data_IF_009526289412
#
_entry.id   IF_009526289412
#
_cell.length_a   1.000
_cell.length_b   1.000
_cell.length_c   1.000
_cell.angle_alpha   90.00
_cell.angle_beta   90.00
_cell.angle_gamma   90.00
#
_symmetry.space_group_name_H-M   'P 1'
#
loop_
_entity.id
_entity.type
_entity.pdbx_description
1 polymer ?
#
# COMPACT_ATOMS: atom_id res chain seq x y z
N UNK A 1 4.26 13.22 14.01
CA UNK A 1 3.63 11.71 13.65
C UNK A 1 2.12 11.13 14.26
N UNK A 2 1.29 12.29 15.51
CA UNK A 2 -0.04 11.78 15.74
C UNK A 2 -0.97 11.81 14.97
N UNK A 3 -0.94 13.13 14.39
CA UNK A 3 -2.42 13.85 13.29
C UNK A 3 -2.64 12.97 12.25
N UNK A 4 -1.49 12.72 11.81
CA UNK A 4 -1.48 11.36 10.04
C UNK A 4 -2.44 10.37 10.43
N UNK A 5 -2.19 9.29 11.36
CA UNK A 5 -2.87 8.37 12.01
C UNK A 5 -3.97 8.32 12.43
N UNK A 6 -4.14 9.87 12.88
CA UNK A 6 -6.30 10.28 13.19
C UNK A 6 -6.53 9.89 12.19
N UNK A 7 -6.08 10.82 11.47
CA UNK A 7 -6.74 11.15 9.95
C UNK A 7 -7.51 9.58 8.97
N UNK A 8 -6.51 8.87 8.69
CA UNK A 8 -6.67 7.13 8.59
C UNK A 8 -7.39 7.00 9.05
N UNK A 9 -7.34 6.49 10.62
CA UNK A 9 -8.08 5.92 11.57
C UNK A 9 -9.58 6.84 11.60
N UNK A 10 -9.97 7.95 11.14
CA UNK A 10 -11.50 8.47 11.02
C UNK A 10 -12.18 8.47 9.70
N UNK A 11 -11.49 8.12 8.40
CA UNK A 11 -12.19 8.15 6.90
C UNK A 11 -11.91 7.24 5.91
N UNK A 12 -10.48 6.42 6.03
CA UNK A 12 -9.88 5.47 5.60
C UNK A 12 -9.68 4.07 5.70
N UNK A 13 -10.14 3.24 4.64
CA UNK A 13 -9.81 1.69 4.96
C UNK A 13 -8.93 1.61 4.10
N UNK A 14 -7.64 0.71 4.77
CA UNK A 14 -6.66 -0.08 3.94
C UNK A 14 -6.90 -1.16 3.11
N UNK A 15 -6.56 -1.07 2.27
CA UNK A 15 -6.92 -2.46 1.53
C UNK A 15 -5.73 -3.18 1.40
N UNK A 16 -5.68 -4.70 1.78
CA UNK A 16 -4.62 -5.86 1.94
C UNK A 16 -5.00 -6.92 1.12
N UNK A 17 -3.92 -7.66 0.01
CA UNK A 17 -4.22 -8.96 0.00
C UNK A 17 -3.08 -9.42 0.24
N UNK A 18 -2.92 -11.12 0.08
CA UNK A 18 -2.11 -11.83 0.71
C UNK A 18 -0.36 -11.52 0.01
N UNK A 19 -0.83 -11.12 -1.62
CA UNK A 19 0.59 -11.52 -2.26
C UNK A 19 1.39 -9.06 -1.90
N UNK A 20 0.45 -8.54 -1.42
CA UNK A 20 0.87 -7.57 -0.41
C UNK A 20 1.11 -7.18 0.90
N UNK A 21 0.94 -7.97 1.50
CA UNK A 21 1.68 -8.57 2.87
C UNK A 21 2.86 -9.70 2.74
N UNK A 22 3.12 -10.55 2.11
CA UNK A 22 4.29 -11.16 1.74
C UNK A 22 5.00 -10.27 1.14
N UNK A 23 4.45 -8.91 0.24
CA UNK A 23 5.69 -7.98 -0.41
C UNK A 23 6.39 -7.27 0.88
N UNK A 24 5.35 -7.13 1.65
CA UNK A 24 5.73 -6.35 3.55
C UNK A 24 7.11 -7.01 3.96
N UNK A 25 6.41 -8.27 4.36
CA UNK A 25 7.42 -9.28 5.25
C UNK A 25 8.70 -9.48 4.50
N UNK A 26 8.64 -9.38 2.81
CA UNK A 26 9.89 -9.84 2.08
C UNK A 26 10.74 -8.45 2.03
N UNK A 27 10.11 -7.10 1.89
CA UNK A 27 10.65 -6.09 2.22
C UNK A 27 11.32 -5.50 3.79
N UNK A 28 10.63 -5.80 4.94
CA UNK A 28 10.61 -5.71 6.34
C UNK A 28 12.37 -6.74 6.31
N UNK A 29 12.15 -7.79 5.69
CA UNK A 29 13.36 -8.92 5.58
C UNK A 29 14.72 -8.24 5.08
N UNK A 30 14.49 -7.22 4.00
CA UNK A 30 15.84 -7.18 3.48
C UNK A 30 16.89 -6.74 4.22
N UNK A 31 17.92 -6.70 4.07
CA UNK A 31 19.32 -6.51 4.77
C UNK A 31 19.50 -5.40 5.35
N UNK A 32 19.56 -4.19 4.28
CA UNK A 32 19.42 -2.80 4.56
C UNK A 32 18.19 -2.26 5.63
N UNK A 33 17.34 -2.96 5.59
CA UNK A 33 15.97 -2.61 7.01
C UNK A 33 16.70 -3.51 8.11
N UNK A 34 17.31 -4.86 8.03
CA UNK A 34 17.54 -5.30 9.26
C UNK A 34 18.68 -4.47 10.05
N UNK A 35 19.17 -3.68 9.74
CA UNK A 35 20.10 -2.62 10.64
C UNK A 35 19.17 -1.55 11.55
N UNK A 36 18.16 -1.31 11.01
CA UNK A 36 17.57 -0.89 11.47
C UNK A 36 15.89 -1.61 12.32
N UNK A 37 15.19 -2.26 12.03
CA UNK A 37 14.39 -2.95 12.22
C UNK A 37 14.43 -4.24 12.50
N UNK A 38 13.92 -4.35 14.01
CA UNK A 38 14.68 -5.60 14.60
C UNK A 38 13.31 -6.71 14.12
N UNK A 39 13.80 -8.04 13.98
CA UNK A 39 12.32 -9.18 13.54
C UNK A 39 11.24 -9.20 14.42
N UNK A 40 11.81 -9.23 15.69
CA UNK A 40 10.45 -9.28 16.23
C UNK A 40 8.87 -7.57 16.10
N UNK A 41 9.82 -6.68 16.05
CA UNK A 41 9.61 -5.41 15.57
C UNK A 41 8.40 -5.36 14.33
N UNK A 42 9.08 -5.71 13.24
CA UNK A 42 8.34 -6.23 11.70
C UNK A 42 7.50 -6.83 11.63
N UNK A 43 7.57 -8.11 12.66
CA UNK A 43 6.16 -9.01 12.86
C UNK A 43 5.18 -8.33 13.60
N UNK A 44 5.12 -7.60 14.64
CA UNK A 44 4.53 -7.05 15.32
C UNK A 44 3.71 -5.77 14.72
N UNK A 45 4.22 -5.03 13.60
CA UNK A 45 4.38 -4.23 12.53
C UNK A 45 3.12 -4.78 11.90
N UNK A 46 3.62 -5.52 11.06
CA UNK A 46 2.89 -6.50 10.11
C UNK A 46 1.22 -6.92 10.76
N UNK A 47 1.52 -7.89 11.73
CA UNK A 47 0.33 -8.33 12.50
C UNK A 47 -0.97 -7.04 12.60
N UNK A 48 -0.18 -5.51 13.36
CA UNK A 48 -1.18 -4.46 13.65
C UNK A 48 -1.42 -4.11 12.35
N UNK A 49 -0.76 -4.48 11.40
CA UNK A 49 -1.42 -3.49 10.17
C UNK A 49 -2.20 -4.24 9.62
N UNK A 50 -2.26 -5.48 9.24
CA UNK A 50 -3.16 -6.55 8.90
C UNK A 50 -4.66 -6.36 10.10
N UNK A 51 -4.53 -5.91 11.22
CA UNK A 51 -5.39 -5.97 12.11
C UNK A 51 -6.21 -4.71 11.93
N UNK A 52 -5.85 -3.87 10.93
CA UNK A 52 -6.29 -2.15 10.75
C UNK A 52 -6.90 -2.29 9.29
N UNK A 53 -6.74 -3.15 8.15
CA UNK A 53 -6.72 -3.49 6.98
C UNK A 53 -8.06 -4.03 7.16
N UNK A 54 -8.91 -4.20 5.76
CA UNK A 54 -9.45 -4.94 4.96
C UNK A 54 -9.08 -6.14 3.88
N UNK A 55 -8.97 -7.39 4.50
CA UNK A 55 -8.45 -8.16 3.41
C UNK A 55 -9.33 -8.14 2.17
N UNK A 56 -8.49 -8.27 1.03
CA UNK A 56 -9.33 -8.49 -0.52
C UNK A 56 -8.75 -9.41 -1.16
N UNK A 57 -9.48 -10.59 -1.70
CA UNK A 57 -8.97 -11.27 -2.47
C UNK A 57 -9.26 -11.30 -4.20
N UNK A 58 -7.89 -11.15 -4.31
CA UNK A 58 -7.30 -10.69 -5.70
C UNK A 58 -7.59 -12.13 -6.38
N UNK A 59 -8.50 -11.96 -7.38
CA UNK A 59 -9.24 -13.07 -8.53
C UNK A 59 -8.26 -13.18 -9.79
N UNK A 60 -8.58 -11.98 -10.40
CA UNK A 60 -7.81 -11.76 -11.38
C UNK A 60 -6.15 -10.47 -10.86
N UNK A 61 -5.25 -10.88 -12.29
CA UNK A 61 -4.16 -9.97 -12.11
C UNK A 61 -4.09 -9.15 -13.13
N UNK A 62 -3.40 -8.24 -13.11
CA UNK A 62 -3.08 -7.21 -14.17
C UNK A 62 -1.77 -7.05 -14.77
N UNK A 63 -1.61 -6.52 -16.04
CA UNK A 63 -0.40 -6.59 -16.69
C UNK A 63 -0.05 -5.23 -16.63
N UNK A 64 0.51 -3.99 -15.98
CA UNK A 64 -0.04 -3.03 -16.37
C UNK A 64 1.40 -1.59 -16.22
N UNK A 65 1.91 -2.24 -14.77
CA UNK A 65 3.24 -1.79 -14.79
C UNK A 65 4.36 -2.06 -15.53
N UNK A 66 5.57 -1.38 -15.39
CA UNK A 66 6.87 -1.20 -16.57
C UNK A 66 7.60 -2.58 -15.35
N UNK A 67 7.54 -2.17 -13.66
CA UNK A 67 7.80 -3.07 -12.75
C UNK A 67 6.91 -4.26 -12.67
N UNK A 68 6.86 -5.37 -12.90
CA UNK A 68 5.94 -6.44 -13.04
C UNK A 68 5.55 -6.87 -11.43
N UNK A 69 6.49 -6.33 -10.68
CA UNK A 69 6.28 -6.63 -8.83
C UNK A 69 4.78 -5.76 -8.53
N UNK A 70 4.56 -4.55 -9.19
CA UNK A 70 3.97 -3.67 -8.55
C UNK A 70 2.66 -4.08 -9.42
N UNK A 71 2.62 -4.60 -10.16
CA UNK A 71 1.07 -4.99 -10.84
C UNK A 71 0.06 -5.71 -9.56
N UNK A 72 1.00 -6.27 -8.54
CA UNK A 72 -0.40 -6.71 -7.43
C UNK A 72 -0.89 -5.62 -6.64
N UNK A 73 -0.38 -4.29 -7.01
CA UNK A 73 -1.51 -3.21 -6.32
C UNK A 73 -2.08 -2.55 -6.89
N UNK A 74 -2.03 -2.63 -8.03
CA UNK A 74 -2.68 -2.09 -8.99
C UNK A 74 -3.99 -3.15 -9.29
N UNK A 75 -3.75 -4.95 -8.88
CA UNK A 75 -4.45 -5.51 -9.09
C UNK A 75 -5.20 -5.68 -7.79
N UNK A 76 -4.97 -5.73 -6.48
CA UNK A 76 -5.74 -5.16 -5.37
C UNK A 76 -6.86 -3.65 -5.21
N UNK A 77 -5.99 -2.64 -5.80
CA UNK A 77 -7.06 -1.73 -6.19
C UNK A 77 -8.24 -2.07 -7.13
N UNK A 78 -7.90 -2.83 -8.22
CA UNK A 78 -9.16 -3.02 -8.86
C UNK A 78 -9.94 -3.73 -7.90
N UNK A 79 -9.48 -5.42 -7.73
CA UNK A 79 -10.36 -5.93 -7.17
C UNK A 79 -10.94 -5.14 -5.98
N UNK A 80 -10.28 -4.61 -5.30
CA UNK A 80 -11.05 -3.65 -3.91
C UNK A 80 -11.85 -2.68 -4.16
N UNK A 81 -11.79 -2.35 -5.29
CA UNK A 81 -12.64 -1.08 -5.86
C UNK A 81 -12.08 0.63 -5.13
N UNK A 82 -10.74 0.13 -4.87
CA UNK A 82 -9.62 1.57 -4.16
C UNK A 82 -10.04 3.14 -4.55
N UNK A 83 -10.54 3.86 -3.77
CA UNK A 83 -10.57 5.36 -4.37
C UNK A 83 -9.28 5.73 -4.57
N UNK A 84 -8.21 5.14 -4.32
CA UNK A 84 -6.97 5.94 -4.57
C UNK A 84 -5.94 5.08 -4.45
N UNK A 85 -5.19 5.27 -4.71
CA UNK A 85 -3.51 4.72 -4.75
C UNK A 85 -2.86 5.49 -4.37
N UNK A 86 -1.91 5.27 -3.24
CA UNK A 86 -1.12 5.95 -2.78
C UNK A 86 0.75 5.32 -2.93
N UNK A 87 1.54 6.09 -3.82
CA UNK A 87 2.35 5.41 -4.24
C UNK A 87 3.79 6.31 -4.22
N UNK A 88 5.22 5.59 -3.44
CA UNK A 88 6.00 6.46 -4.05
C UNK A 88 7.11 6.00 -5.02
N UNK A 89 6.79 4.65 -5.66
CA UNK A 89 7.48 4.79 -7.09
C UNK A 89 7.10 5.43 -7.97
N UNK A 90 7.85 5.42 -9.13
CA UNK A 90 7.69 6.76 -10.28
C UNK A 90 7.57 6.00 -11.25
N UNK A 91 7.47 4.72 -11.72
CA UNK A 91 6.71 3.75 -12.69
C UNK A 91 5.54 4.13 -12.55
N UNK A 92 4.47 3.77 -10.98
CA UNK A 92 3.52 3.71 -10.61
C UNK A 92 2.72 5.61 -10.78
N UNK A 93 3.65 6.49 -10.43
CA UNK A 93 3.25 7.38 -10.59
C UNK A 93 3.09 8.12 -12.28
N UNK A 94 3.92 7.42 -12.98
CA UNK A 94 3.89 8.32 -14.22
C UNK A 94 2.22 7.76 -15.01
N UNK A 95 1.81 6.71 -14.19
CA UNK A 95 0.77 6.41 -14.68
C UNK A 95 -0.43 7.34 -14.45
N UNK A 96 -0.08 8.28 -13.65
CA UNK A 96 -1.40 9.08 -12.93
C UNK A 96 -2.76 8.66 -12.12
N UNK A 97 -3.36 7.24 -12.96
CA UNK A 97 -4.24 7.22 -12.81
C UNK A 97 -4.21 5.41 -13.27
N UNK A 98 -5.20 4.40 -12.85
CA UNK A 98 -5.49 2.92 -13.14
C UNK A 98 -6.84 2.89 -13.03
N UNK A 99 -7.53 2.49 -14.33
CA UNK A 99 -8.75 1.97 -14.76
C UNK A 99 -9.50 2.90 -14.07
N UNK A 100 -9.21 4.38 -14.14
CA UNK A 100 -10.20 5.51 -13.28
C UNK A 100 -9.07 5.73 -12.33
N UNK A 101 -9.09 4.70 -11.33
CA UNK A 101 -7.87 4.86 -9.73
C UNK A 101 -6.86 5.94 -9.73
N UNK A 102 -7.31 6.80 -9.37
CA UNK A 102 -6.04 8.25 -9.37
C UNK A 102 -4.86 7.62 -7.99
N UNK A 103 -3.39 7.68 -8.50
CA UNK A 103 -2.33 7.66 -8.31
C UNK A 103 -2.08 8.49 -7.78
N UNK A 104 -1.71 8.90 -5.92
CA UNK A 104 -1.04 10.02 -5.36
C UNK A 104 0.31 9.74 -4.86
N UNK A 105 1.35 10.60 -4.39
CA UNK A 105 2.69 10.17 -4.27
C UNK A 105 1.85 11.07 -2.38
N UNK A 106 2.26 10.74 -1.42
CA UNK A 106 2.04 10.15 -0.37
C UNK A 106 1.63 11.58 0.29
N UNK A 107 2.87 12.88 0.39
CA UNK A 107 2.54 13.96 0.40
C UNK A 107 1.35 15.07 -0.61
N UNK A 108 1.25 14.64 -1.31
CA UNK A 108 -0.43 15.16 -2.65
C UNK A 108 -1.60 14.72 -1.67
N UNK A 109 -1.52 13.31 -1.50
CA UNK A 109 -2.73 13.01 -0.67
C UNK A 109 -2.75 13.28 0.69
N UNK A 110 -2.18 13.68 1.53
CA UNK A 110 -2.32 14.18 2.40
C UNK A 110 -2.37 15.75 2.62
N UNK A 111 -1.97 16.28 1.59
CA UNK A 111 -2.51 17.77 1.27
C UNK A 111 -3.96 17.97 1.05
N UNK A 112 -4.74 16.63 0.14
CA UNK A 112 -5.92 16.91 -0.27
C UNK A 112 -6.66 16.58 0.76
N UNK A 113 -6.30 15.41 1.58
CA UNK A 113 -7.28 14.75 2.32
C UNK A 113 -7.32 15.28 3.56
N UNK A 114 -6.01 14.99 3.95
CA UNK A 114 -5.68 15.47 5.63
C UNK A 114 -5.46 16.38 6.05
N UNK A 115 -6.40 17.90 5.98
CA UNK A 115 -6.12 18.90 6.51
C UNK A 115 -6.89 18.54 7.87
#
# INVERSE_FOLDING_TARGET
>A
MSECSIFLARQGIILISDDTVAELFTVLNREKFRKYIRQDSAMNYIEWYVSISESVTVTESVIACRDRKDDKFLSLAVAGKADCIIAGDSDLLDMIAYEGIPIYRATDFLKLFCQ
#
